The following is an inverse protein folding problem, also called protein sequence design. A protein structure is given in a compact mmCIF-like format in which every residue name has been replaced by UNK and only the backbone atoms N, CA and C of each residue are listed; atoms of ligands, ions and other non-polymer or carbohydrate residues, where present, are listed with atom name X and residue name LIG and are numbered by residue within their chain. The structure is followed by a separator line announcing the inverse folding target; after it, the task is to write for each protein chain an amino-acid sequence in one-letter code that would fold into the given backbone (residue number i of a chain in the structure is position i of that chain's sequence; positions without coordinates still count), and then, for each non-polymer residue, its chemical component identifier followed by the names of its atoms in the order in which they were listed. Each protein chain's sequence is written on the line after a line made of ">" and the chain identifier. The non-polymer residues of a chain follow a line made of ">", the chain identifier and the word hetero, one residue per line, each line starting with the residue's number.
data_IF_401443067733
#
_entry.id   IF_401443067733
#
_cell.length_a   1.000
_cell.length_b   1.000
_cell.length_c   1.000
_cell.angle_alpha   90.00
_cell.angle_beta   90.00
_cell.angle_gamma   90.00
#
_symmetry.space_group_name_H-M   'P 1'
#
loop_
_entity.id
_entity.type
_entity.pdbx_description
1 polymer ?
#
# COMPACT_ATOMS: atom_id res chain seq x y z
N UNK A 1 11.81 60.63 -11.54
CA UNK A 1 12.66 62.05 -12.47
C UNK A 1 12.42 61.03 -13.96
N UNK A 2 11.62 61.77 -14.57
CA UNK A 2 11.35 62.08 -16.12
C UNK A 2 11.05 60.93 -17.18
N UNK A 3 9.56 60.84 -17.30
CA UNK A 3 9.11 60.94 -18.75
C UNK A 3 9.82 61.55 -20.01
N UNK A 4 9.20 60.71 -21.23
CA UNK A 4 9.35 61.75 -22.33
C UNK A 4 8.12 60.95 -23.09
N UNK A 5 6.80 61.56 -23.38
CA UNK A 5 5.73 61.12 -24.04
C UNK A 5 6.46 62.30 -26.09
N UNK A 6 6.34 61.17 -27.07
CA UNK A 6 5.58 62.07 -27.77
C UNK A 6 4.53 62.01 -29.12
N UNK A 7 4.11 62.79 -29.09
CA UNK A 7 2.91 62.55 -30.15
C UNK A 7 3.60 63.41 -31.34
N UNK A 8 3.02 62.66 -32.42
CA UNK A 8 3.52 63.71 -33.88
C UNK A 8 2.18 63.64 -34.31
N UNK A 9 1.79 64.84 -35.02
CA UNK A 9 0.26 64.96 -35.61
C UNK A 9 0.44 64.88 -37.33
N UNK A 10 -0.98 64.58 -37.85
CA UNK A 10 -1.81 65.43 -39.24
C UNK A 10 -0.57 65.99 -40.37
N UNK A 11 -0.96 65.45 -41.43
CA UNK A 11 -1.55 66.26 -42.56
C UNK A 11 -2.54 65.74 -43.24
N UNK A 12 -3.40 66.50 -43.97
CA UNK A 12 -4.63 66.76 -44.31
C UNK A 12 -3.96 66.76 -46.40
N UNK A 13 -4.38 66.58 -47.23
CA UNK A 13 -4.94 67.05 -48.49
C UNK A 13 -6.00 66.28 -48.99
N UNK A 14 -7.03 67.49 -49.79
CA UNK A 14 -7.99 67.07 -50.46
C UNK A 14 -7.14 66.86 -52.16
N UNK A 15 -8.62 65.83 -52.72
CA UNK A 15 -8.77 66.07 -54.21
C UNK A 15 -9.62 65.03 -54.76
N UNK A 16 -10.95 65.82 -55.30
CA UNK A 16 -12.35 64.85 -55.18
C UNK A 16 -12.21 64.39 -56.76
N UNK A 17 -13.07 63.70 -56.97
CA UNK A 17 -13.77 63.95 -58.28
C UNK A 17 -14.32 62.05 -58.55
N UNK A 18 -15.41 62.10 -58.65
CA UNK A 18 -16.45 61.20 -59.33
C UNK A 18 -16.32 59.56 -59.93
N UNK A 19 -17.95 58.93 -59.31
CA UNK A 19 -18.43 58.37 -60.26
C UNK A 19 -18.16 56.57 -60.52
N UNK A 20 -18.28 56.20 -60.00
CA UNK A 20 -19.49 54.84 -60.25
C UNK A 20 -19.88 53.97 -58.84
N UNK A 21 -21.37 54.04 -58.93
CA UNK A 21 -22.08 53.10 -58.23
C UNK A 21 -22.26 51.56 -58.97
N UNK A 22 -21.38 50.43 -58.08
CA UNK A 22 -21.37 49.04 -57.86
C UNK A 22 -21.72 48.61 -56.53
N UNK A 23 -22.84 48.00 -56.58
CA UNK A 23 -23.37 47.54 -55.25
C UNK A 23 -21.68 45.99 -54.98
N UNK A 24 -21.33 46.17 -53.69
CA UNK A 24 -20.86 44.80 -53.82
C UNK A 24 -21.59 44.09 -52.81
N UNK A 25 -21.93 42.89 -53.15
CA UNK A 25 -22.90 42.17 -52.06
C UNK A 25 -21.57 41.65 -50.99
N UNK A 26 -22.08 41.93 -49.51
CA UNK A 26 -21.08 41.22 -48.73
C UNK A 26 -21.31 39.82 -48.70
N UNK A 27 -19.53 39.63 -48.49
CA UNK A 27 -19.34 38.24 -48.61
C UNK A 27 -19.65 37.36 -47.07
N UNK A 28 -20.34 36.35 -46.78
CA UNK A 28 -20.06 35.44 -45.70
C UNK A 28 -19.20 35.47 -45.42
N UNK A 29 -19.20 36.15 -44.02
CA UNK A 29 -18.29 35.17 -43.13
C UNK A 29 -17.95 33.51 -42.98
N UNK A 30 -16.34 33.82 -42.81
CA UNK A 30 -16.23 32.17 -42.55
C UNK A 30 -16.45 31.69 -41.75
N UNK A 31 -17.29 30.39 -41.84
CA UNK A 31 -17.72 29.86 -40.55
C UNK A 31 -16.38 29.39 -40.22
N UNK A 32 -16.97 29.31 -38.49
CA UNK A 32 -15.50 29.36 -37.47
C UNK A 32 -15.75 27.40 -37.72
N UNK A 33 -14.26 27.59 -37.84
CA UNK A 33 -13.63 26.02 -37.29
C UNK A 33 -14.09 25.34 -36.60
N UNK A 34 -15.02 24.30 -36.77
CA UNK A 34 -15.14 23.19 -35.79
C UNK A 34 -14.41 23.22 -34.48
N UNK A 35 -14.85 23.63 -33.28
CA UNK A 35 -13.47 23.43 -32.31
C UNK A 35 -13.03 21.84 -32.12
N UNK A 36 -11.71 21.50 -32.01
CA UNK A 36 -10.89 20.04 -31.91
C UNK A 36 -11.94 19.18 -30.85
N UNK A 37 -12.49 18.40 -31.62
CA UNK A 37 -13.29 17.13 -30.46
C UNK A 37 -12.04 16.81 -29.39
N UNK A 38 -11.93 17.10 -28.25
CA UNK A 38 -11.31 16.92 -27.41
C UNK A 38 -10.56 15.22 -27.15
N UNK A 39 -9.56 15.28 -27.48
CA UNK A 39 -8.67 13.84 -27.77
C UNK A 39 -9.23 12.94 -26.54
N UNK A 40 -9.83 11.75 -26.79
CA UNK A 40 -10.34 10.57 -25.52
C UNK A 40 -9.20 10.66 -24.36
N UNK A 41 -9.61 10.91 -23.41
CA UNK A 41 -8.28 10.96 -22.18
C UNK A 41 -7.59 9.74 -22.61
N UNK A 42 -6.00 9.62 -21.87
CA UNK A 42 -5.45 8.71 -22.48
C UNK A 42 -6.35 6.97 -21.31
N UNK A 43 -6.41 6.21 -21.47
CA UNK A 43 -7.09 5.29 -21.07
C UNK A 43 -5.92 4.68 -20.36
N UNK A 44 -6.54 4.84 -18.21
CA UNK A 44 -5.56 4.49 -17.46
C UNK A 44 -4.72 3.29 -18.09
N UNK A 45 -3.44 3.20 -18.25
CA UNK A 45 -2.47 1.97 -18.24
C UNK A 45 -2.63 0.78 -17.19
N UNK A 46 -3.50 -0.24 -17.19
CA UNK A 46 -3.80 -1.03 -16.52
C UNK A 46 -2.33 -1.63 -15.81
N UNK A 47 -2.44 -1.47 -14.46
CA UNK A 47 -1.57 -2.02 -13.50
C UNK A 47 -1.22 -3.43 -13.61
N UNK A 48 -0.12 -3.54 -13.89
CA UNK A 48 0.70 -4.99 -13.48
C UNK A 48 0.15 -5.69 -12.28
N UNK A 49 0.01 -7.00 -12.40
CA UNK A 49 0.00 -8.01 -10.87
C UNK A 49 1.45 -7.96 -10.50
N UNK A 50 1.42 -7.41 -8.85
CA UNK A 50 2.59 -7.60 -8.26
C UNK A 50 2.39 -8.95 -6.73
N UNK A 51 3.22 -9.74 -7.31
CA UNK A 51 3.71 -10.88 -5.87
C UNK A 51 5.02 -10.96 -5.48
N UNK A 52 4.96 -11.27 -3.95
CA UNK A 52 5.93 -11.02 -2.94
C UNK A 52 5.04 -11.33 -1.53
N UNK A 53 5.90 -10.72 -1.04
CA UNK A 53 5.75 -10.95 0.98
C UNK A 53 6.46 -9.89 1.29
N UNK A 54 5.55 -9.61 2.90
CA UNK A 54 6.55 -8.76 3.99
C UNK A 54 7.91 -9.22 4.64
N UNK A 55 9.16 -9.28 3.91
CA UNK A 55 10.12 -9.60 4.31
C UNK A 55 10.78 -8.54 5.40
N UNK A 56 10.16 -8.04 6.72
CA UNK A 56 10.81 -6.98 7.40
C UNK A 56 11.81 -7.73 7.86
N UNK A 57 11.54 -8.97 8.30
CA UNK A 57 12.93 -9.67 9.17
C UNK A 57 14.26 -9.98 8.25
N UNK A 58 14.48 -10.15 6.88
CA UNK A 58 15.07 -10.82 6.04
C UNK A 58 16.92 -10.45 6.48
N UNK A 59 17.12 -9.38 6.60
CA UNK A 59 18.28 -8.80 7.29
C UNK A 59 18.72 -9.79 8.35
N UNK A 60 17.50 -9.39 9.78
CA UNK A 60 17.88 -10.10 11.23
C UNK A 60 17.75 -11.54 10.57
N UNK A 61 17.50 -12.08 9.74
CA UNK A 61 17.69 -13.90 9.81
C UNK A 61 18.98 -14.10 8.91
N UNK A 62 19.89 -13.02 8.13
CA UNK A 62 20.88 -13.43 7.83
C UNK A 62 21.74 -12.78 8.60
N UNK A 63 21.87 -11.97 9.33
CA UNK A 63 22.86 -11.80 10.88
C UNK A 63 22.86 -12.48 12.07
N UNK A 64 21.77 -13.37 12.14
CA UNK A 64 21.56 -14.68 12.60
C UNK A 64 22.09 -15.87 12.10
N UNK A 65 23.09 -16.06 10.59
CA UNK A 65 23.36 -16.89 10.51
C UNK A 65 22.46 -17.78 9.37
N UNK A 66 21.20 -17.44 9.08
CA UNK A 66 20.20 -18.21 8.22
C UNK A 66 20.87 -18.27 6.64
N UNK A 67 20.75 -19.70 6.36
CA UNK A 67 21.45 -19.82 5.07
C UNK A 67 19.99 -20.09 4.02
N UNK A 68 19.47 -19.56 3.48
CA UNK A 68 18.41 -19.76 2.54
C UNK A 68 19.31 -20.63 1.16
N UNK A 69 18.20 -21.59 0.44
CA UNK A 69 19.05 -22.00 -0.75
C UNK A 69 17.40 -22.80 -2.10
N UNK A 70 18.18 -22.81 -2.61
CA UNK A 70 17.31 -23.68 -3.38
C UNK A 70 16.46 -25.05 -3.41
N UNK A 71 15.79 -25.47 -4.27
CA UNK A 71 14.88 -26.73 -4.24
C UNK A 71 16.03 -27.98 -4.17
N UNK A 72 17.33 -27.29 -4.63
CA UNK A 72 18.00 -28.48 -5.20
C UNK A 72 18.82 -28.48 -3.86
N UNK A 73 19.24 -27.81 -2.86
CA UNK A 73 19.66 -27.28 -1.30
C UNK A 73 20.94 -26.41 -1.86
N UNK A 74 21.61 -25.82 -2.94
CA UNK A 74 22.03 -24.89 -3.25
C UNK A 74 22.13 -23.69 -2.44
N UNK A 75 23.22 -22.78 -2.00
CA UNK A 75 22.58 -21.76 -1.15
C UNK A 75 22.51 -20.62 -2.13
N UNK A 76 21.65 -19.61 -1.48
CA UNK A 76 21.17 -18.50 -2.39
C UNK A 76 21.39 -17.13 -2.00
N UNK A 77 21.21 -16.50 -2.53
CA UNK A 77 20.79 -14.77 -2.27
C UNK A 77 19.50 -14.39 -2.15
N UNK A 78 18.72 -14.33 -0.90
CA UNK A 78 17.62 -14.32 -1.14
C UNK A 78 16.77 -13.38 -1.78
N UNK A 79 16.63 -12.32 -2.14
CA UNK A 79 16.36 -11.47 -3.17
C UNK A 79 16.32 -11.73 -4.46
N UNK A 80 17.49 -11.47 -5.24
CA UNK A 80 17.50 -12.40 -6.36
C UNK A 80 17.09 -13.49 -6.62
N UNK A 81 17.05 -14.53 -5.96
CA UNK A 81 16.08 -15.71 -5.48
C UNK A 81 14.75 -15.30 -6.01
N UNK A 82 14.07 -14.71 -5.17
CA UNK A 82 12.93 -14.08 -4.98
C UNK A 82 12.31 -13.48 -6.13
N UNK A 83 13.44 -12.88 -6.90
CA UNK A 83 12.97 -12.56 -8.56
C UNK A 83 13.54 -12.82 -9.62
N UNK A 84 14.53 -14.31 -9.23
CA UNK A 84 14.73 -14.80 -10.14
C UNK A 84 13.83 -16.48 -10.07
N UNK A 85 12.60 -16.71 -9.09
CA UNK A 85 11.43 -17.66 -8.95
C UNK A 85 10.22 -16.63 -9.48
N UNK A 86 10.56 -15.44 -9.82
CA UNK A 86 8.98 -14.80 -10.03
C UNK A 86 8.55 -14.07 -9.62
N UNK A 87 8.97 -13.64 -8.25
CA UNK A 87 8.39 -12.45 -7.39
C UNK A 87 8.79 -10.98 -7.39
N UNK A 88 7.83 -9.99 -7.73
CA UNK A 88 8.23 -8.67 -8.15
C UNK A 88 8.23 -7.77 -7.69
N UNK A 89 7.58 -7.97 -5.90
CA UNK A 89 7.55 -6.86 -5.01
C UNK A 89 7.58 -7.66 -3.60
N UNK A 90 8.45 -6.68 -2.72
CA UNK A 90 8.27 -6.85 -1.46
C UNK A 90 7.66 -5.53 -0.38
N UNK A 91 7.30 -5.98 0.38
CA UNK A 91 6.70 -5.28 1.56
C UNK A 91 7.63 -5.19 2.88
N UNK A 92 7.68 -4.40 3.65
CA UNK A 92 8.43 -3.79 4.67
C UNK A 92 8.00 -2.73 5.37
N UNK A 93 7.77 -3.23 6.51
CA UNK A 93 7.10 -2.29 7.72
C UNK A 93 8.51 -0.96 8.42
N UNK A 94 7.77 -0.12 8.68
CA UNK A 94 8.48 0.85 9.64
C UNK A 94 8.13 1.11 10.78
N UNK A 95 8.42 1.36 11.77
CA UNK A 95 7.86 1.84 13.33
C UNK A 95 9.07 2.96 13.49
N UNK A 96 8.81 4.09 14.03
CA UNK A 96 8.62 5.47 14.83
C UNK A 96 9.91 4.79 15.75
N UNK A 97 9.65 4.17 16.80
CA UNK A 97 11.04 3.90 17.57
C UNK A 97 10.70 2.49 18.07
N UNK A 98 11.52 1.80 17.30
CA UNK A 98 11.28 -0.19 18.06
C UNK A 98 11.90 -0.72 19.20
N UNK A 99 12.82 0.13 19.52
CA UNK A 99 13.81 0.25 20.64
C UNK A 99 13.43 -1.08 22.11
N UNK A 100 11.99 -0.32 22.23
CA UNK A 100 11.10 -0.81 23.62
C UNK A 100 11.24 -2.89 23.11
N UNK A 101 10.78 -2.96 21.65
CA UNK A 101 10.18 -4.36 21.44
C UNK A 101 10.82 -5.17 20.54
N UNK A 102 12.37 -4.93 20.29
CA UNK A 102 13.39 -5.34 19.43
C UNK A 102 13.31 -7.30 19.46
N UNK A 103 13.58 -7.56 20.52
CA UNK A 103 13.11 -8.84 20.52
C UNK A 103 11.58 -10.03 20.14
N UNK A 104 10.25 -8.79 20.10
CA UNK A 104 8.82 -9.32 19.28
C UNK A 104 9.15 -8.80 18.17
N UNK A 105 10.14 -8.77 16.84
CA UNK A 105 10.36 -9.14 16.17
C UNK A 105 9.81 -7.53 15.13
N UNK A 106 9.99 -6.67 16.49
CA UNK A 106 9.71 -4.94 16.09
C UNK A 106 11.15 -4.30 16.18
N UNK A 107 11.65 -4.20 14.81
CA UNK A 107 12.95 -4.24 15.13
C UNK A 107 13.55 -2.94 13.76
N UNK A 108 12.39 -2.31 13.43
CA UNK A 108 12.42 -1.63 11.82
C UNK A 108 12.30 -0.18 11.92
N UNK A 109 13.68 0.32 11.89
CA UNK A 109 13.65 1.44 12.44
C UNK A 109 13.82 2.37 10.72
N UNK A 110 14.42 3.36 10.58
CA UNK A 110 14.09 4.07 9.67
C UNK A 110 15.74 3.21 8.71
N UNK A 111 16.77 3.91 9.78
CA UNK A 111 18.19 3.19 9.17
C UNK A 111 17.99 1.36 8.38
N UNK A 112 17.13 0.78 9.41
CA UNK A 112 17.13 -0.70 8.88
C UNK A 112 16.36 -0.81 7.29
N UNK A 113 15.21 0.12 7.63
CA UNK A 113 14.51 -0.05 6.16
C UNK A 113 14.86 0.93 4.93
N UNK A 114 15.70 1.91 4.90
CA UNK A 114 16.55 2.43 4.02
C UNK A 114 16.97 1.18 3.35
N UNK A 115 17.97 0.33 4.22
CA UNK A 115 19.17 -0.39 3.95
C UNK A 115 18.37 -1.59 3.02
N UNK A 116 17.59 -2.39 3.92
CA UNK A 116 16.51 -3.55 3.06
C UNK A 116 15.44 -2.94 2.17
N UNK A 117 15.22 -1.87 1.62
CA UNK A 117 14.28 -1.00 0.99
C UNK A 117 15.52 -0.70 -0.57
N UNK A 118 16.51 -0.22 -0.13
CA UNK A 118 17.95 -0.21 -1.14
C UNK A 118 17.80 -1.71 -1.70
N UNK A 119 18.58 -2.41 -1.29
CA UNK A 119 18.58 -4.02 -1.65
C UNK A 119 17.37 -4.71 -2.26
N UNK A 120 16.00 -4.54 -1.74
CA UNK A 120 15.06 -4.66 -3.05
C UNK A 120 14.86 -3.86 -4.01
N UNK A 121 15.02 -2.53 -4.28
CA UNK A 121 15.43 -1.91 -5.49
C UNK A 121 16.44 -2.03 -6.58
N UNK A 122 17.57 -2.33 -5.56
CA UNK A 122 18.46 -3.02 -6.57
C UNK A 122 18.45 -4.32 -7.24
N UNK A 123 17.60 -5.32 -6.82
CA UNK A 123 17.10 -6.49 -6.68
C UNK A 123 16.35 -6.05 -8.35
N UNK A 124 15.77 -5.10 -8.32
CA UNK A 124 14.88 -4.90 -9.42
C UNK A 124 13.47 -5.18 -9.02
N UNK A 125 13.19 -5.30 -7.73
CA UNK A 125 11.51 -5.50 -7.06
C UNK A 125 10.90 -4.01 -6.84
N UNK A 126 9.62 -4.43 -7.12
CA UNK A 126 8.87 -2.94 -6.44
C UNK A 126 8.61 -2.93 -4.56
N UNK A 127 8.76 -2.19 -4.17
CA UNK A 127 9.15 -1.52 -2.54
C UNK A 127 7.78 -1.50 -2.43
N UNK A 128 7.08 -1.86 -1.23
CA UNK A 128 6.00 -1.24 -0.35
C UNK A 128 6.39 -1.25 0.54
N UNK A 129 6.66 0.09 1.19
CA UNK A 129 6.67 0.89 2.64
C UNK A 129 4.95 0.83 2.84
N UNK A 130 4.96 0.39 4.56
CA UNK A 130 4.30 -0.20 5.38
C UNK A 130 4.33 0.70 6.86
N UNK A 131 4.03 2.15 6.79
CA UNK A 131 3.80 2.60 7.77
C UNK A 131 3.25 2.15 9.38
N UNK A 132 3.73 1.83 10.30
CA UNK A 132 3.02 1.56 11.48
C UNK A 132 2.28 2.81 12.12
N UNK A 133 3.02 4.14 12.08
CA UNK A 133 2.86 4.84 13.31
C UNK A 133 2.88 4.49 14.14
N UNK A 134 3.68 3.79 15.10
CA UNK A 134 3.65 3.30 16.19
C UNK A 134 5.19 3.36 16.65
N UNK A 135 5.49 2.52 17.91
CA UNK A 135 7.20 2.42 18.06
C UNK A 135 6.93 0.62 18.56
N UNK A 136 5.75 0.18 18.32
CA UNK A 136 5.57 -1.25 18.09
C UNK A 136 4.63 -1.60 17.32
N UNK A 137 3.98 -2.75 17.44
CA UNK A 137 2.86 -3.20 16.23
C UNK A 137 1.62 -2.49 16.44
N UNK A 138 1.98 -2.05 15.22
CA UNK A 138 -0.23 -1.30 15.14
C UNK A 138 -0.89 -2.42 14.27
N UNK A 139 -2.24 -2.91 14.86
CA UNK A 139 -2.99 -3.82 14.46
C UNK A 139 -4.43 -3.51 15.26
N UNK A 140 -5.64 -4.43 14.89
CA UNK A 140 -6.85 -4.43 15.14
C UNK A 140 -7.13 -4.19 16.42
N UNK A 141 -6.06 -4.60 17.77
CA UNK A 141 -6.26 -4.81 18.68
C UNK A 141 -5.39 -3.63 19.16
N UNK A 142 -4.38 -2.62 18.92
CA UNK A 142 -3.54 -1.85 19.03
C UNK A 142 -3.10 -0.68 18.15
N UNK A 143 -3.36 0.33 18.76
CA UNK A 143 -2.78 1.74 17.30
C UNK A 143 -2.07 2.98 18.43
N UNK A 144 -1.10 2.52 19.17
CA UNK A 144 -0.86 3.37 20.19
C UNK A 144 0.19 4.38 19.65
N UNK A 145 -0.11 5.48 19.85
CA UNK A 145 0.86 6.80 19.72
C UNK A 145 2.20 6.44 20.33
N UNK A 146 2.73 6.85 19.32
CA UNK A 146 4.47 6.68 19.63
C UNK A 146 4.71 7.33 20.70
N UNK A 147 5.74 7.19 21.68
CA UNK A 147 6.16 7.76 23.09
C UNK A 147 6.77 9.26 23.06
N UNK A 148 7.03 9.56 21.80
CA UNK A 148 7.15 10.69 21.60
C UNK A 148 6.54 11.54 21.22
N UNK A 149 5.04 11.21 20.88
CA UNK A 149 4.30 11.95 20.04
C UNK A 149 2.66 12.41 21.09
N UNK A 150 2.75 11.03 22.52
CA UNK A 150 1.55 11.24 23.25
C UNK A 150 1.62 12.20 23.95
N UNK A 151 2.07 13.55 23.98
CA UNK A 151 1.73 14.23 24.71
C UNK A 151 0.76 15.57 23.63
N UNK A 152 0.82 15.40 22.36
CA UNK A 152 0.96 16.30 21.23
C UNK A 152 -0.71 16.41 21.33
N UNK A 153 -1.52 17.43 20.88
CA UNK A 153 -2.77 17.55 20.72
C UNK A 153 -3.07 17.37 19.15
N UNK A 154 -4.45 16.97 18.49
CA UNK A 154 -4.90 16.21 18.01
C UNK A 154 -4.32 16.95 16.33
N UNK A 155 -4.29 18.55 16.19
CA UNK A 155 -3.70 19.33 15.70
C UNK A 155 -2.37 19.22 15.31
N UNK A 156 -1.67 19.30 16.54
CA UNK A 156 -0.23 19.10 16.84
C UNK A 156 0.53 17.67 16.11
N UNK A 157 -0.50 16.47 16.56
CA UNK A 157 -0.24 15.02 16.21
C UNK A 157 -0.20 14.98 14.46
N UNK A 158 -1.67 15.94 13.89
CA UNK A 158 -1.72 15.20 12.95
C UNK A 158 -0.49 16.12 11.81
N UNK A 159 -0.12 17.11 11.79
CA UNK A 159 1.05 17.84 11.61
C UNK A 159 2.61 16.93 11.92
N UNK A 160 2.68 16.54 12.86
CA UNK A 160 3.96 15.68 13.10
C UNK A 160 3.85 14.45 12.51
N UNK A 161 2.42 13.63 11.78
CA UNK A 161 2.26 12.68 10.78
C UNK A 161 2.95 13.48 9.71
N UNK A 162 2.63 14.16 9.03
CA UNK A 162 2.96 14.95 7.89
C UNK A 162 4.35 14.85 7.70
N UNK A 163 4.70 15.25 8.96
CA UNK A 163 6.40 16.17 9.13
C UNK A 163 6.81 14.75 9.05
N UNK A 164 6.57 13.93 9.58
CA UNK A 164 7.41 12.39 10.14
C UNK A 164 7.49 11.63 8.51
N UNK A 165 6.18 11.06 8.06
CA UNK A 165 6.28 11.05 6.72
C UNK A 165 6.71 11.31 5.83
N UNK A 166 6.61 12.54 5.52
CA UNK A 166 7.39 13.41 4.87
C UNK A 166 9.66 13.18 4.81
N UNK A 167 9.72 13.24 6.26
CA UNK A 167 11.32 12.81 6.41
C UNK A 167 11.54 11.76 6.11
N UNK A 168 10.76 10.32 6.27
CA UNK A 168 11.26 9.22 5.89
C UNK A 168 11.66 9.19 4.16
N UNK A 169 10.27 9.58 3.98
CA UNK A 169 10.07 9.66 2.58
C UNK A 169 11.54 10.18 1.31
N UNK A 170 11.64 11.38 2.35
CA UNK A 170 13.10 12.23 1.66
C UNK A 170 14.19 10.97 1.84
N UNK A 171 14.47 10.76 2.98
CA UNK A 171 15.61 9.82 3.65
C UNK A 171 15.27 8.61 2.88
N UNK A 172 14.71 7.87 2.21
CA UNK A 172 14.46 6.73 1.79
C UNK A 172 14.75 7.01 0.25
N UNK A 173 14.55 7.89 -0.29
CA UNK A 173 15.16 8.36 -1.48
C UNK A 173 16.37 8.37 -1.77
N UNK A 174 16.93 9.45 -0.92
CA UNK A 174 18.32 9.69 -0.77
C UNK A 174 19.24 8.81 -0.64
N UNK A 175 18.49 7.55 -0.23
CA UNK A 175 19.29 5.95 0.28
C UNK A 175 18.90 5.34 -0.96
N UNK A 176 18.07 5.85 -1.88
CA UNK A 176 17.91 4.92 -3.12
C UNK A 176 17.02 3.78 -3.27
N UNK A 177 16.36 3.91 -1.89
CA UNK A 177 15.05 2.90 -1.26
C UNK A 177 13.57 3.49 -1.79
N UNK A 178 13.43 4.10 -2.73
CA UNK A 178 12.06 5.44 -2.67
C UNK A 178 10.98 3.68 -3.05
N UNK A 179 9.73 4.14 -2.19
CA UNK A 179 8.93 3.29 -2.18
C UNK A 179 7.98 3.68 -3.51
N UNK A 180 7.68 2.41 -4.01
CA UNK A 180 6.86 1.93 -5.34
C UNK A 180 4.99 2.08 -4.65
N UNK A 181 4.71 1.55 -3.42
CA UNK A 181 3.60 1.39 -2.95
C UNK A 181 4.14 1.99 -1.08
N UNK A 182 3.20 2.71 -0.68
CA UNK A 182 3.17 3.34 0.62
C UNK A 182 1.60 3.13 1.20
N UNK A 183 2.15 2.40 2.37
CA UNK A 183 0.54 2.14 3.00
C UNK A 183 0.91 3.28 4.27
N UNK A 184 -0.29 3.74 4.17
CA UNK A 184 -0.45 4.76 5.10
C UNK A 184 -1.27 4.68 6.78
N UNK A 185 -0.29 3.41 7.46
CA UNK A 185 -0.70 2.74 8.38
C UNK A 185 -1.26 1.22 8.12
N UNK A 186 -0.98 0.46 9.32
CA UNK A 186 -1.76 -1.02 9.00
C UNK A 186 -2.55 -1.30 9.84
N UNK A 187 -3.61 -2.25 9.50
CA UNK A 187 -4.88 -2.44 9.70
C UNK A 187 -5.61 -1.41 10.20
N UNK A 188 -5.88 -0.44 10.00
CA UNK A 188 -6.83 0.78 10.67
C UNK A 188 -8.00 0.73 10.41
N UNK A 189 -8.68 -0.59 10.61
CA UNK A 189 -10.30 -0.13 10.29
C UNK A 189 -10.79 0.57 11.45
N UNK A 190 -10.01 0.57 12.55
CA UNK A 190 -10.64 1.23 13.98
C UNK A 190 -9.99 2.23 13.91
N UNK A 191 -9.05 3.06 12.79
CA UNK A 191 -8.23 4.32 13.55
C UNK A 191 -7.14 3.71 13.85
N UNK A 192 -6.00 5.30 14.19
CA UNK A 192 -4.99 4.76 14.41
C UNK A 192 -4.27 5.61 15.19
N UNK A 193 -3.52 5.53 15.46
CA UNK A 193 -2.71 7.02 17.18
C UNK A 193 -3.71 7.08 18.43
N UNK A 194 -4.14 6.23 18.22
CA UNK A 194 -5.19 5.81 19.63
C UNK A 194 -5.19 7.11 20.76
N UNK A 195 -3.83 7.19 21.32
CA UNK A 195 -3.55 8.34 22.72
C UNK A 195 -2.40 6.94 23.20
N UNK A 196 -1.85 7.07 24.63
CA UNK A 196 -0.93 6.27 25.37
C UNK A 196 -1.19 4.37 24.99
N UNK A 197 0.01 3.94 25.11
CA UNK A 197 -0.15 2.51 25.37
C UNK A 197 -1.38 1.68 25.96
N UNK A 198 -2.09 0.94 25.68
CA UNK A 198 -3.15 0.32 27.10
C UNK A 198 -4.37 1.49 26.84
N UNK A 199 -4.67 2.49 25.88
CA UNK A 199 -5.87 3.37 25.42
C UNK A 199 -6.28 3.05 24.56
N UNK A 200 -7.96 3.13 24.15
CA UNK A 200 -8.29 3.58 23.26
C UNK A 200 -9.40 4.64 23.30
N UNK A 201 -9.10 5.63 23.45
CA UNK A 201 -10.00 6.73 23.69
C UNK A 201 -10.90 7.15 22.07
N UNK A 202 -9.77 7.24 21.15
CA UNK A 202 -9.63 7.94 19.43
C UNK A 202 -9.90 6.30 18.85
N UNK A 203 -10.60 5.38 19.39
CA UNK A 203 -10.79 4.20 18.50
C UNK A 203 -12.27 4.37 17.75
N UNK A 204 -12.09 4.40 16.52
CA UNK A 204 -12.65 4.35 15.37
C UNK A 204 -13.67 3.07 15.70
N UNK A 205 -15.20 2.99 15.84
CA UNK A 205 -16.10 1.89 14.76
C UNK A 205 -17.47 2.32 14.99
N UNK A 206 -18.38 2.07 14.87
CA UNK A 206 -19.80 2.06 14.11
C UNK A 206 -20.41 3.25 15.08
N UNK A 207 -20.04 3.09 16.67
CA UNK A 207 -20.81 3.66 17.79
C UNK A 207 -19.71 4.50 18.26
N UNK A 208 -18.70 5.09 17.50
CA UNK A 208 -17.64 5.94 18.09
C UNK A 208 -18.15 7.59 17.91
N UNK A 209 -17.90 8.30 18.54
CA UNK A 209 -18.10 9.46 18.71
C UNK A 209 -17.53 10.34 16.93
N UNK A 210 -18.12 10.99 16.28
CA UNK A 210 -17.31 12.07 15.06
C UNK A 210 -16.59 12.39 15.02
N UNK A 211 -15.85 13.14 16.28
CA UNK A 211 -14.92 13.81 16.39
C UNK A 211 -13.69 12.51 16.34
N UNK A 212 -13.19 11.12 16.66
CA UNK A 212 -12.83 9.98 16.65
C UNK A 212 -12.89 10.23 14.81
N UNK A 213 -13.41 9.94 14.03
CA UNK A 213 -13.32 9.74 12.81
C UNK A 213 -12.67 11.09 12.30
N UNK A 214 -13.22 12.12 12.30
CA UNK A 214 -12.48 13.06 11.73
C UNK A 214 -11.02 13.77 12.26
N UNK A 215 -11.00 13.09 13.40
CA UNK A 215 -9.78 13.36 13.82
C UNK A 215 -8.57 11.77 12.93
N UNK A 216 -9.38 11.18 12.36
CA UNK A 216 -8.34 10.02 12.22
C UNK A 216 -8.39 10.40 10.41
N UNK A 217 -9.57 11.01 9.84
CA UNK A 217 -9.37 11.88 8.57
C UNK A 217 -8.49 12.40 8.01
N UNK A 218 -8.20 12.91 9.44
CA UNK A 218 -7.17 14.13 9.17
C UNK A 218 -5.68 14.13 9.26
N UNK A 219 -5.51 12.58 10.36
CA UNK A 219 -4.59 11.94 10.22
C UNK A 219 -4.09 11.61 8.81
N UNK A 220 -5.07 10.75 7.97
CA UNK A 220 -4.67 9.52 6.53
C UNK A 220 -4.60 10.89 5.58
N UNK A 221 -5.47 12.49 5.70
CA UNK A 221 -4.96 13.65 5.04
C UNK A 221 -3.55 13.64 4.84
N UNK A 222 -3.24 13.95 6.54
CA UNK A 222 -1.76 14.46 6.62
C UNK A 222 -0.52 13.58 5.64
N UNK A 223 -0.46 12.47 6.02
CA UNK A 223 -0.08 11.34 5.41
C UNK A 223 -0.30 10.97 4.48
N UNK A 224 -1.05 11.08 3.40
CA UNK A 224 -1.27 11.08 2.22
C UNK A 224 -0.70 12.73 1.26
N UNK A 225 -0.63 13.61 2.11
CA UNK A 225 -0.14 14.84 1.73
C UNK A 225 1.58 14.57 1.63
N UNK A 226 1.93 14.59 2.78
CA UNK A 226 3.20 14.27 2.52
C UNK A 226 3.68 12.98 1.44
N UNK A 227 2.86 11.85 1.27
CA UNK A 227 3.33 11.01 0.45
C UNK A 227 3.05 11.64 -1.15
N UNK A 228 2.10 12.23 -1.47
CA UNK A 228 2.17 12.92 -3.10
C UNK A 228 3.23 13.80 -3.21
N UNK A 229 3.81 14.41 -2.08
CA UNK A 229 4.44 15.50 -2.22
C UNK A 229 5.92 15.20 -2.55
N UNK A 230 6.28 13.95 -2.00
CA UNK A 230 7.40 13.09 -1.94
C UNK A 230 7.68 12.37 -2.56
N UNK A 231 6.24 11.36 -2.94
CA UNK A 231 6.45 10.29 -4.02
C UNK A 231 4.95 10.43 -4.50
N UNK A 232 4.92 11.42 -5.83
CA UNK A 232 3.93 11.47 -6.48
C UNK A 232 3.56 10.31 -7.57
N UNK A 233 4.44 9.49 -7.76
CA UNK A 233 4.58 8.47 -8.63
C UNK A 233 4.17 7.42 -7.91
N UNK A 234 4.09 7.09 -6.30
CA UNK A 234 3.78 6.14 -5.47
C UNK A 234 2.26 6.02 -5.46
N UNK A 235 1.71 4.62 -5.32
CA UNK A 235 0.46 4.06 -4.42
C UNK A 235 0.41 4.11 -3.39
N UNK A 236 -0.26 4.99 -2.87
CA UNK A 236 -1.15 4.80 -1.49
C UNK A 236 -2.20 3.72 -1.36
N UNK A 237 -1.71 3.19 -0.27
CA UNK A 237 -2.78 2.14 0.20
C UNK A 237 -3.24 2.46 1.74
N UNK A 238 -4.13 2.45 1.59
CA UNK A 238 -5.05 2.07 2.94
C UNK A 238 -5.78 0.33 3.37
N UNK A 239 -4.92 0.08 4.41
CA UNK A 239 -4.98 -1.41 4.69
C UNK A 239 -5.91 -1.58 5.72
N UNK A 240 -6.85 -2.82 5.78
CA UNK A 240 -7.61 -3.13 6.36
C UNK A 240 -8.13 -4.65 6.79
N UNK A 241 -8.19 -5.13 7.60
CA UNK A 241 -8.43 -6.18 7.92
C UNK A 241 -9.77 -6.98 8.27
N UNK A 242 -11.24 -6.27 7.50
CA UNK A 242 -12.10 -6.37 7.49
C UNK A 242 -12.49 -7.64 6.27
N UNK A 243 -11.89 -8.15 5.81
CA UNK A 243 -12.64 -9.33 4.96
C UNK A 243 -13.43 -9.63 5.04
N UNK A 244 -13.61 -10.20 6.46
CA UNK A 244 -14.28 -11.45 6.98
C UNK A 244 -15.87 -10.66 7.14
N UNK A 245 -16.22 -9.20 6.94
CA UNK A 245 -17.21 -8.22 7.41
C UNK A 245 -17.38 -7.81 6.13
N UNK A 246 -18.03 -7.90 5.02
CA UNK A 246 -18.36 -6.85 3.83
C UNK A 246 -18.80 -5.85 4.02
N UNK A 247 -19.82 -5.59 5.21
CA UNK A 247 -20.47 -4.41 5.57
C UNK A 247 -19.58 -3.40 6.42
N UNK A 248 -18.97 -4.23 7.12
CA UNK A 248 -18.13 -3.28 8.16
C UNK A 248 -16.93 -2.86 7.39
N UNK A 249 -16.64 -3.53 6.39
CA UNK A 249 -15.43 -2.92 5.28
C UNK A 249 -15.76 -1.88 4.47
N UNK A 250 -17.25 -2.18 3.73
CA UNK A 250 -17.56 -0.86 2.73
C UNK A 250 -18.35 0.35 3.62
N UNK A 251 -18.71 0.16 4.62
CA UNK A 251 -18.70 1.36 5.68
C UNK A 251 -17.29 2.38 5.80
N UNK A 252 -16.49 1.54 6.53
CA UNK A 252 -15.24 1.79 6.19
C UNK A 252 -14.69 2.57 5.18
N UNK A 253 -14.94 2.05 3.87
CA UNK A 253 -14.35 2.89 2.80
C UNK A 253 -15.24 3.68 2.13
N UNK A 254 -16.55 4.15 2.45
CA UNK A 254 -17.60 4.84 2.37
C UNK A 254 -16.76 6.34 2.77
N UNK A 255 -16.67 6.05 3.97
CA UNK A 255 -16.41 7.34 5.04
C UNK A 255 -15.06 7.22 4.42
N UNK A 256 -13.68 6.65 3.53
CA UNK A 256 -12.78 7.39 3.55
C UNK A 256 -13.32 8.23 1.52
N UNK A 257 -14.33 7.83 0.89
CA UNK A 257 -14.17 8.22 -0.20
C UNK A 257 -15.76 9.88 -0.03
N UNK A 258 -16.21 10.07 1.30
CA UNK A 258 -17.23 10.81 1.78
C UNK A 258 -16.36 12.33 2.03
N UNK A 259 -15.19 11.64 3.17
CA UNK A 259 -14.20 12.54 3.67
C UNK A 259 -13.26 12.67 2.72
N UNK A 260 -13.30 12.31 0.99
CA UNK A 260 -12.37 13.12 0.29
C UNK A 260 -10.80 12.49 0.66
N UNK A 261 -10.38 11.24 1.25
CA UNK A 261 -8.86 10.33 1.69
C UNK A 261 -8.85 10.57 0.20
N UNK A 262 -7.31 10.62 0.29
CA UNK A 262 -6.65 10.67 -1.14
C UNK A 262 -5.75 9.12 -1.00
N UNK A 263 -5.96 8.20 -1.77
CA UNK A 263 -5.38 6.95 -2.07
C UNK A 263 -5.72 5.77 -3.26
N UNK A 264 -4.96 5.26 -3.84
CA UNK A 264 -4.90 4.94 -5.31
C UNK A 264 -5.60 2.69 -5.09
N UNK A 265 -5.49 2.55 -3.80
CA UNK A 265 -5.38 0.85 -3.33
C UNK A 265 -5.67 0.85 -2.11
N UNK A 266 -6.87 -0.02 -1.98
CA UNK A 266 -7.22 -1.09 -1.14
C UNK A 266 -6.69 -2.28 -0.68
N UNK A 267 -5.96 -2.26 0.61
CA UNK A 267 -5.35 -3.01 0.62
C UNK A 267 -6.14 -4.12 1.95
N UNK A 268 -5.84 -5.50 1.58
CA UNK A 268 -6.41 -6.25 2.81
C UNK A 268 -5.76 -7.14 3.40
N UNK A 269 -6.01 -7.42 4.55
CA UNK A 269 -5.81 -8.38 5.05
C UNK A 269 -6.68 -10.22 4.84
N UNK A 270 -6.37 -11.23 4.55
CA UNK A 270 -6.81 -12.34 4.18
C UNK A 270 -6.07 -13.22 5.14
N UNK A 271 -6.68 -13.82 5.82
CA UNK A 271 -6.25 -15.12 6.89
C UNK A 271 -7.33 -16.24 7.02
N UNK A 272 -7.34 -17.40 6.15
CA UNK A 272 -8.54 -18.11 6.45
C UNK A 272 -9.10 -18.28 7.72
N UNK A 273 -7.97 -18.84 8.34
CA UNK A 273 -7.73 -18.67 9.93
C UNK A 273 -8.57 -17.87 11.00
N UNK A 274 -8.79 -16.74 10.40
CA UNK A 274 -9.36 -15.69 10.85
C UNK A 274 -10.64 -15.50 10.34
N UNK A 275 -10.55 -14.87 8.68
CA UNK A 275 -11.09 -14.27 8.10
C UNK A 275 -12.37 -15.18 7.00
N UNK A 276 -12.61 -16.08 7.63
CA UNK A 276 -13.50 -17.17 6.64
C UNK A 276 -12.72 -17.96 5.33
N UNK A 277 -13.67 -18.75 4.67
CA UNK A 277 -13.15 -19.61 3.79
C UNK A 277 -13.02 -18.75 2.50
N UNK A 278 -12.40 -19.03 1.13
CA UNK A 278 -12.29 -19.03 0.08
C UNK A 278 -13.52 -17.94 -0.37
N UNK A 279 -14.87 -18.40 0.01
CA UNK A 279 -16.00 -18.08 -0.06
C UNK A 279 -16.55 -16.38 0.30
N UNK A 280 -16.10 -16.38 1.68
CA UNK A 280 -16.06 -15.20 2.62
C UNK A 280 -14.86 -14.08 1.82
N UNK A 281 -13.87 -14.44 1.33
CA UNK A 281 -13.09 -13.51 0.83
C UNK A 281 -13.94 -13.00 -0.63
N UNK A 282 -14.31 -14.17 -1.12
CA UNK A 282 -14.78 -14.07 -2.40
C UNK A 282 -16.09 -12.28 -2.84
N UNK A 283 -17.08 -12.52 -1.82
CA UNK A 283 -17.93 -11.99 -0.87
C UNK A 283 -17.27 -10.68 -0.80
N UNK A 284 -16.44 -10.34 0.28
CA UNK A 284 -15.68 -9.47 0.50
C UNK A 284 -15.30 -8.54 -1.38
N UNK A 285 -14.05 -9.34 -1.70
CA UNK A 285 -14.02 -8.34 -3.28
C UNK A 285 -15.25 -8.31 -3.96
N UNK A 286 -15.87 -8.81 -4.54
CA UNK A 286 -17.60 -8.36 -5.26
C UNK A 286 -17.89 -7.43 -4.31
N UNK A 287 -18.31 -7.24 -3.43
CA UNK A 287 -19.09 -5.98 -2.60
C UNK A 287 -18.33 -4.90 -2.68
N UNK A 288 -16.76 -4.71 -2.75
CA UNK A 288 -15.90 -3.61 -2.87
C UNK A 288 -15.83 -3.70 -4.39
N UNK A 289 -16.05 -4.61 -5.78
CA UNK A 289 -15.76 -4.04 -6.76
C UNK A 289 -17.52 -3.18 -6.92
N UNK A 290 -18.52 -3.84 -6.47
CA UNK A 290 -19.85 -3.36 -6.50
C UNK A 290 -20.36 -2.14 -6.25
N UNK A 291 -19.35 -1.55 -5.03
CA UNK A 291 -19.24 -0.17 -4.60
C UNK A 291 -18.82 0.74 -5.66
N UNK A 292 -18.19 0.42 -6.82
CA UNK A 292 -17.14 1.34 -7.52
C UNK A 292 -16.32 2.80 -7.03
N UNK A 293 -15.55 2.36 -5.82
CA UNK A 293 -14.67 3.19 -6.01
C UNK A 293 -13.89 3.47 -6.57
N UNK A 294 -13.47 2.90 -7.74
CA UNK A 294 -12.45 3.50 -8.58
C UNK A 294 -11.23 2.56 -8.25
N UNK A 295 -10.62 2.03 -7.35
CA UNK A 295 -9.62 1.35 -6.93
C UNK A 295 -9.47 0.11 -7.22
N UNK A 296 -7.92 -0.39 -7.54
CA UNK A 296 -7.54 -1.36 -7.15
C UNK A 296 -7.59 -2.15 -5.77
N UNK A 297 -7.54 -3.58 -5.66
CA UNK A 297 -7.09 -4.43 -4.57
C UNK A 297 -5.97 -4.76 -4.47
N UNK A 298 -5.43 -4.95 -2.89
CA UNK A 298 -4.41 -6.19 -2.86
C UNK A 298 -4.65 -6.65 -2.18
N UNK A 299 -4.08 -7.85 -1.76
CA UNK A 299 -4.08 -8.49 -0.88
C UNK A 299 -2.21 -8.31 -0.09
N UNK A 300 -2.74 -7.80 1.03
CA UNK A 300 -1.16 -7.06 1.14
C UNK A 300 -0.59 -7.91 2.32
N UNK A 301 -1.98 -8.96 3.02
CA UNK A 301 -0.81 -10.07 3.72
C UNK A 301 -1.61 -10.77 4.02
N UNK A 302 -1.53 -12.56 3.34
CA UNK A 302 -1.69 -13.63 3.98
C UNK A 302 -0.90 -14.45 4.41
N UNK A 303 -1.40 -15.61 4.70
CA UNK A 303 -0.52 -16.36 5.33
C UNK A 303 -1.51 -17.88 5.24
N UNK A 304 -0.94 -19.24 5.16
CA UNK A 304 -1.81 -20.18 5.84
C UNK A 304 -0.80 -21.23 6.72
N UNK A 305 -0.83 -22.29 7.50
CA UNK A 305 0.05 -22.84 8.61
C UNK A 305 0.28 -24.29 7.45
N UNK A 306 1.57 -24.99 7.19
CA UNK A 306 2.36 -26.07 7.19
C UNK A 306 2.18 -27.22 7.88
N UNK A 307 2.13 -26.93 9.14
CA UNK A 307 2.43 -27.75 10.70
C UNK A 307 1.01 -27.79 11.21
N UNK A 308 0.77 -26.58 12.28
CA UNK A 308 -0.46 -26.64 12.98
C UNK A 308 -0.86 -24.49 12.84
N UNK A 309 -2.14 -25.02 13.84
CA UNK A 309 -3.07 -23.65 13.70
C UNK A 309 -2.29 -22.55 14.00
N UNK A 310 -2.05 -21.15 13.40
CA UNK A 310 -1.97 -20.01 14.02
C UNK A 310 -2.52 -19.78 15.29
N UNK A 311 -1.82 -19.20 16.05
CA UNK A 311 -2.68 -18.77 17.63
C UNK A 311 -3.75 -17.84 17.23
N UNK A 312 -4.69 -17.85 17.92
CA UNK A 312 -5.90 -17.55 18.07
C UNK A 312 -6.71 -18.12 16.52
N UNK A 313 -6.58 -18.92 16.31
CA UNK A 313 -7.28 -19.72 15.01
C UNK A 313 -8.90 -19.57 15.21
N UNK A 314 -9.56 -18.87 14.46
CA UNK A 314 -11.34 -19.19 14.80
C UNK A 314 -11.78 -20.30 13.79
N UNK A 315 -11.30 -20.26 12.61
CA UNK A 315 -12.05 -21.37 11.82
C UNK A 315 -10.93 -22.41 11.19
N UNK A 316 -11.61 -23.61 11.31
CA UNK A 316 -10.67 -25.06 10.86
C UNK A 316 -10.76 -25.41 9.56
N UNK A 317 -9.95 -25.34 8.64
CA UNK A 317 -10.52 -25.46 7.04
C UNK A 317 -9.19 -27.06 7.12
N UNK A 318 -8.67 -27.61 8.05
CA UNK A 318 -7.96 -29.04 7.69
C UNK A 318 -8.16 -30.19 7.20
N UNK A 319 -9.72 -30.25 6.53
CA UNK A 319 -10.12 -30.71 6.34
C UNK A 319 -9.89 -30.61 4.19
N UNK A 320 -10.26 -29.49 4.31
CA UNK A 320 -9.67 -29.12 2.66
C UNK A 320 -8.13 -28.80 1.99
N UNK A 321 -7.62 -28.07 3.37
CA UNK A 321 -6.18 -27.68 3.40
C UNK A 321 -5.60 -28.29 4.74
N UNK A 322 -4.92 -29.63 4.70
CA UNK A 322 -4.75 -29.82 5.94
C UNK A 322 -3.16 -29.22 6.41
N UNK A 323 -2.49 -29.32 7.71
CA UNK A 323 -1.50 -28.32 7.83
C UNK A 323 -0.14 -29.65 7.50
N UNK A 324 -0.05 -29.52 6.27
CA UNK A 324 1.14 -29.86 5.97
C UNK A 324 1.62 -28.38 4.71
N UNK A 325 2.68 -29.34 4.15
CA UNK A 325 3.48 -28.75 3.14
C UNK A 325 2.68 -28.45 2.30
N UNK A 326 1.94 -29.99 1.54
CA UNK A 326 0.83 -29.84 -0.05
C UNK A 326 -0.38 -29.05 0.97
N UNK A 327 -0.83 -29.63 1.86
CA UNK A 327 -2.26 -28.16 1.87
C UNK A 327 -2.17 -26.80 2.15
N UNK A 328 -0.69 -26.49 2.38
CA UNK A 328 -0.22 -24.89 1.93
C UNK A 328 -0.52 -24.83 0.94
N UNK A 329 0.28 -25.80 0.18
CA UNK A 329 0.59 -25.33 -1.31
C UNK A 329 -0.96 -25.00 -2.14
N UNK A 330 -1.30 -26.07 -1.79
CA UNK A 330 -3.14 -26.36 -2.42
C UNK A 330 -3.63 -25.08 -2.16
N UNK A 331 -3.73 -24.18 -0.60
CA UNK A 331 -4.57 -23.03 -0.34
C UNK A 331 -4.02 -22.06 -0.94
N UNK A 332 -2.71 -22.18 -1.60
CA UNK A 332 -1.99 -20.90 -2.03
C UNK A 332 -2.63 -21.22 -3.57
N UNK A 333 -2.80 -22.43 -4.08
CA UNK A 333 -2.71 -22.24 -5.79
C UNK A 333 -4.63 -22.15 -5.32
N UNK A 334 -5.57 -21.66 -4.93
CA UNK A 334 -6.51 -22.47 -4.65
C UNK A 334 -7.10 -20.95 -4.28
N UNK A 335 -6.54 -20.01 -3.56
CA UNK A 335 -6.30 -18.53 -3.61
C UNK A 335 -5.74 -17.79 -4.56
N UNK A 336 -4.67 -18.15 -5.50
CA UNK A 336 -4.45 -17.25 -6.42
C UNK A 336 -5.29 -17.67 -7.32
N UNK A 337 -5.96 -18.40 -7.73
CA UNK A 337 -7.04 -18.97 -8.71
C UNK A 337 -8.55 -18.22 -8.32
N UNK A 338 -8.60 -17.70 -7.27
CA UNK A 338 -9.78 -17.09 -7.08
C UNK A 338 -9.31 -15.28 -7.12
N UNK A 339 -8.56 -15.20 -7.13
CA UNK A 339 -7.87 -13.72 -7.06
C UNK A 339 -7.55 -13.06 -8.31
N UNK A 340 -7.37 -13.89 -9.28
CA UNK A 340 -7.36 -14.00 -10.55
C UNK A 340 -8.77 -13.67 -11.53
N UNK A 341 -9.67 -14.28 -10.69
CA UNK A 341 -10.97 -14.04 -11.09
C UNK A 341 -11.63 -12.61 -11.22
N UNK A 342 -10.48 -11.97 -10.39
CA UNK A 342 -11.13 -9.95 -9.76
C UNK A 342 -9.89 -9.34 -11.08
N UNK A 343 -10.74 -8.46 -11.70
CA UNK A 343 -9.49 -7.58 -12.56
C UNK A 343 -8.95 -6.72 -11.39
N UNK A 344 -9.78 -5.87 -10.61
CA UNK A 344 -9.53 -4.99 -9.66
C UNK A 344 -8.49 -5.37 -9.02
N UNK A 345 -8.00 -6.99 -9.07
CA UNK A 345 -6.94 -7.35 -7.84
C UNK A 345 -5.41 -7.44 -8.25
N UNK A 346 -4.69 -6.51 -7.71
CA UNK A 346 -3.33 -6.23 -8.47
C UNK A 346 -2.13 -6.94 -7.26
N UNK A 347 -2.38 -7.21 -6.43
CA UNK A 347 -1.62 -7.45 -5.59
C UNK A 347 -2.01 -9.04 -4.89
N UNK A 348 -0.34 -9.82 -4.08
CA UNK A 348 -1.10 -10.59 -3.27
C UNK A 348 0.54 -10.63 -2.47
N UNK A 349 0.61 -10.47 -1.24
CA UNK A 349 1.53 -10.78 -0.54
C UNK A 349 1.71 -11.85 0.61
N UNK A 350 2.69 -12.70 0.83
CA UNK A 350 2.56 -13.14 1.63
C UNK A 350 3.09 -13.26 3.00
N UNK A 351 2.51 -12.87 4.15
CA UNK A 351 3.25 -12.50 5.34
C UNK A 351 4.38 -13.17 5.98
N UNK A 352 5.25 -12.76 5.76
CA UNK A 352 6.76 -13.49 6.49
C UNK A 352 7.07 -14.65 6.06
N UNK A 353 7.23 -14.83 4.86
CA UNK A 353 7.62 -16.03 4.05
C UNK A 353 9.11 -16.62 4.29
N UNK A 354 10.03 -15.32 4.61
CA UNK A 354 11.29 -15.61 4.83
C UNK A 354 11.35 -16.35 6.37
N UNK A 355 10.81 -16.03 7.12
CA UNK A 355 10.99 -17.00 8.46
C UNK A 355 11.73 -18.28 8.22
N UNK A 356 12.65 -19.09 8.52
CA UNK A 356 13.39 -20.37 8.80
C UNK A 356 12.87 -20.98 10.17
N UNK A 357 12.10 -20.48 10.82
CA UNK A 357 12.11 -20.95 12.30
C UNK A 357 13.54 -20.96 13.38
N UNK A 358 14.50 -19.91 12.72
CA UNK A 358 15.84 -19.93 13.58
C UNK A 358 15.19 -19.76 14.92
N UNK A 359 15.58 -19.90 15.83
CA UNK A 359 15.32 -19.45 17.66
C UNK A 359 15.48 -18.23 17.92
N UNK A 360 16.37 -17.98 17.65
CA UNK A 360 16.48 -16.46 17.91
C UNK A 360 16.33 -15.14 17.79
N UNK A 361 15.40 -15.33 16.62
CA UNK A 361 14.77 -14.47 15.15
C UNK A 361 13.24 -15.17 14.97
N UNK A 362 13.13 -16.36 15.16
CA UNK A 362 11.63 -16.57 14.72
C UNK A 362 10.51 -16.06 15.60
N UNK A 363 9.57 -15.99 14.50
CA UNK A 363 8.12 -15.93 15.06
C UNK A 363 7.22 -16.17 15.39
N UNK A 364 6.01 -15.95 16.30
CA UNK A 364 5.05 -17.20 16.49
C UNK A 364 3.84 -17.44 14.90
N UNK A 365 4.12 -16.96 14.01
CA UNK A 365 3.97 -17.55 12.47
C UNK A 365 4.99 -18.28 11.98
N UNK A 366 5.56 -18.74 12.51
CA UNK A 366 7.08 -20.03 11.52
C UNK A 366 5.95 -20.71 10.81
N UNK A 367 5.24 -21.74 10.91
CA UNK A 367 4.41 -22.79 10.99
C UNK A 367 3.77 -22.01 9.92
N UNK A 368 3.51 -20.83 9.79
CA UNK A 368 2.90 -20.50 7.97
C UNK A 368 3.91 -19.65 6.83
N UNK A 369 5.39 -19.81 7.43
CA UNK A 369 6.25 -19.40 6.27
C UNK A 369 6.24 -20.28 5.24
N UNK A 370 7.31 -19.63 4.28
CA UNK A 370 7.75 -20.37 2.90
C UNK A 370 8.57 -21.28 3.12
N UNK A 371 9.32 -21.35 4.03
CA UNK A 371 10.81 -21.64 4.04
C UNK A 371 10.87 -23.19 5.30
N UNK A 372 11.75 -24.15 4.96
CA UNK A 372 11.72 -25.55 5.79
C UNK A 372 12.77 -25.11 6.52
N UNK A 373 12.90 -25.19 8.14
CA UNK A 373 13.31 -25.02 9.15
C UNK A 373 14.75 -25.76 9.18
N UNK A 374 14.47 -26.99 8.58
CA UNK A 374 15.76 -28.10 8.99
C UNK A 374 16.78 -27.85 7.80
N UNK A 375 16.23 -27.58 6.59
CA UNK A 375 16.80 -27.51 5.41
C UNK A 375 17.41 -26.51 4.38
N UNK A 376 16.72 -25.34 4.60
CA UNK A 376 16.42 -23.92 4.37
C UNK A 376 15.74 -23.74 3.17
N UNK A 377 15.64 -24.80 2.81
CA UNK A 377 14.84 -24.99 1.00
C UNK A 377 13.30 -24.57 1.30
N UNK A 378 12.75 -23.88 0.05
CA UNK A 378 11.49 -22.73 -0.40
C UNK A 378 10.38 -24.68 -0.22
N UNK A 379 9.85 -24.23 0.34
CA UNK A 379 8.27 -25.15 0.25
C UNK A 379 7.37 -25.04 -0.64
N UNK A 380 6.72 -25.83 -1.27
CA UNK A 380 6.24 -26.04 -2.26
C UNK A 380 4.87 -25.15 -2.94
N UNK A 381 4.19 -24.19 -1.67
CA UNK A 381 3.64 -22.65 -1.80
C UNK A 381 4.44 -21.83 -2.54
N UNK A 382 5.85 -21.62 -2.07
CA UNK A 382 6.40 -20.28 -2.33
C UNK A 382 6.54 -20.43 -4.21
N UNK A 383 6.83 -21.53 -4.69
CA UNK A 383 6.82 -21.20 -5.85
C UNK A 383 5.14 -21.59 -6.96
N UNK A 384 4.36 -21.41 -6.04
CA UNK A 384 2.97 -21.09 -6.51
C UNK A 384 2.80 -19.44 -6.63
N UNK A 385 3.05 -19.15 -6.00
CA UNK A 385 2.69 -17.49 -6.03
C UNK A 385 3.15 -17.18 -7.16
N UNK A 386 4.48 -16.92 -7.96
CA UNK A 386 4.42 -16.73 -9.25
C UNK A 386 3.06 -16.77 -10.14
N UNK A 387 2.23 -17.87 -9.89
CA UNK A 387 1.46 -17.96 -10.69
C UNK A 387 -0.01 -17.08 -10.50
N UNK A 388 0.18 -15.88 -9.67
CA UNK A 388 -0.57 -14.86 -9.82
C UNK A 388 -0.57 -13.86 -10.49
N UNK A 389 0.90 -13.79 -11.10
CA UNK A 389 1.32 -12.85 -12.61
C UNK A 389 0.43 -12.73 -13.68
#
# INVERSE_FOLDING_TARGET
>A
MLLFVTAATMTVACGGDDESTATAQPTPDPTPDPDPTPEPDPTPTEMSRYVGGDISMLTKYEEAGVVYKDKNGNAVQPLAFFKQEGLNAMRVRLFVDPSKDSDKGVCQDLDYVKALGKRIKEAGMAFMLDFHYSDTWADPGKQWTPDAWKTLNDAALAEKVYEYTKECLQQLKAAGAKPDFIQTGNEISYGMLWGTEGTNNNRCNTNSPQANWNRFMNLLKKAGQACREECPDAKIIIHSERAAQPNVLTDFFDRMKNNGIDYDIIGLSYYPAYHGNLATLETALTTLEGKNYGKNIMIVETGYSYAWALGGTTYDYTGTYPYTEEGQRKFTADLISKLKGHNSVKGLFWWWPEDNGNKNVTSSWWNAALYDHNTGKPYAAFYELKNFQ
#
